data_IF_892097083923
#
_entry.id   IF_892097083923
#
_cell.length_a   1.000
_cell.length_b   1.000
_cell.length_c   1.000
_cell.angle_alpha   90.00
_cell.angle_beta   90.00
_cell.angle_gamma   90.00
#
_symmetry.space_group_name_H-M   'P 1'
#
loop_
_entity.id
_entity.type
_entity.pdbx_description
1 polymer ?
#
# COMPACT_ATOMS: atom_id res chain seq x y z
N UNK A 1 -3.63 18.80 -41.15
CA UNK A 1 -4.53 20.45 -41.02
C UNK A 1 -3.96 21.00 -39.53
N UNK A 2 -3.68 21.85 -39.34
CA UNK A 2 -3.13 22.96 -38.39
C UNK A 2 -3.96 22.33 -37.23
N UNK A 3 -3.32 22.02 -36.10
CA UNK A 3 -4.13 21.85 -34.97
C UNK A 3 -4.22 23.00 -33.89
N UNK A 4 -4.72 23.28 -32.71
CA UNK A 4 -4.74 24.46 -31.70
C UNK A 4 -3.09 24.21 -31.38
N UNK A 5 -3.36 25.82 -30.91
CA UNK A 5 -1.81 26.10 -30.42
C UNK A 5 -1.51 25.39 -28.62
N UNK A 6 -0.51 24.89 -29.10
CA UNK A 6 0.49 24.46 -27.81
C UNK A 6 0.31 25.64 -26.71
N UNK A 7 -0.50 25.47 -25.31
CA UNK A 7 -0.05 26.47 -24.54
C UNK A 7 0.75 25.82 -23.05
N UNK A 8 1.35 26.69 -22.92
CA UNK A 8 1.97 26.62 -21.62
C UNK A 8 1.93 27.49 -19.98
N UNK A 9 1.55 26.64 -19.29
CA UNK A 9 1.15 26.87 -17.74
C UNK A 9 2.50 26.41 -16.58
N UNK A 10 2.31 27.26 -16.10
CA UNK A 10 3.38 26.95 -14.73
C UNK A 10 2.28 27.17 -13.42
N UNK A 11 2.79 26.42 -12.40
CA UNK A 11 1.62 25.99 -11.25
C UNK A 11 2.77 26.37 -9.73
N UNK A 12 2.29 26.81 -8.98
CA UNK A 12 3.34 26.52 -7.40
C UNK A 12 3.58 25.13 -6.71
N UNK A 13 2.21 24.55 -7.15
CA UNK A 13 2.48 22.84 -6.54
C UNK A 13 2.05 22.21 -7.86
N UNK A 14 2.20 20.69 -7.72
CA UNK A 14 1.42 19.57 -8.40
C UNK A 14 0.30 19.48 -8.01
N UNK A 15 -0.61 19.98 -6.51
CA UNK A 15 -1.74 19.64 -6.79
C UNK A 15 -2.67 20.89 -7.37
N UNK A 16 -1.79 22.02 -7.08
CA UNK A 16 -2.35 23.16 -8.29
C UNK A 16 -2.79 22.61 -9.59
N UNK A 17 -1.73 22.08 -10.68
CA UNK A 17 -1.53 21.20 -11.86
C UNK A 17 -3.11 20.32 -11.94
N UNK A 18 -2.41 19.31 -10.74
CA UNK A 18 -3.67 17.95 -10.93
C UNK A 18 -5.24 18.98 -10.67
N UNK A 19 -5.43 19.87 -10.00
CA UNK A 19 -6.49 20.48 -10.12
C UNK A 19 -7.19 21.35 -11.37
N UNK A 20 -6.05 22.20 -12.14
CA UNK A 20 -6.37 22.47 -13.35
C UNK A 20 -6.68 21.72 -14.17
N UNK A 21 -5.78 20.31 -14.26
CA UNK A 21 -5.95 19.48 -15.34
C UNK A 21 -7.15 18.79 -15.19
N UNK A 22 -8.17 18.49 -14.12
CA UNK A 22 -9.20 17.84 -13.90
C UNK A 22 -10.16 18.76 -14.10
N UNK A 23 -9.58 19.97 -13.67
CA UNK A 23 -11.21 21.03 -14.20
C UNK A 23 -11.35 21.84 -15.79
N UNK A 24 -10.38 21.52 -16.39
CA UNK A 24 -10.39 21.91 -17.67
C UNK A 24 -10.94 20.47 -18.79
N UNK A 25 -10.63 19.06 -18.31
CA UNK A 25 -11.08 18.07 -18.64
C UNK A 25 -12.81 17.84 -19.06
N UNK A 26 -13.26 18.31 -17.53
CA UNK A 26 -14.52 18.53 -17.11
C UNK A 26 -15.19 19.55 -17.74
N UNK A 27 -14.42 20.49 -18.08
CA UNK A 27 -15.03 21.31 -18.83
C UNK A 27 -15.20 21.29 -19.99
N UNK A 28 -14.02 20.63 -20.73
CA UNK A 28 -13.95 20.04 -22.37
C UNK A 28 -15.51 19.02 -22.11
N UNK A 29 -15.50 18.20 -21.50
CA UNK A 29 -16.54 17.01 -21.70
C UNK A 29 -18.01 18.01 -21.71
N UNK A 30 -18.33 18.89 -20.47
CA UNK A 30 -19.42 19.90 -20.43
C UNK A 30 -19.58 20.64 -22.10
N UNK A 31 -18.95 20.51 -22.37
CA UNK A 31 -18.89 21.34 -24.23
C UNK A 31 -18.95 20.48 -24.97
N UNK A 32 -18.84 19.48 -24.56
CA UNK A 32 -19.61 17.60 -25.64
C UNK A 32 -18.13 16.74 -25.83
N UNK A 33 -17.20 16.54 -25.42
CA UNK A 33 -16.29 15.89 -25.75
C UNK A 33 -16.17 14.88 -25.00
N UNK A 34 -15.61 13.59 -25.06
CA UNK A 34 -15.41 12.43 -24.00
C UNK A 34 -14.74 12.85 -23.08
N UNK A 35 -14.64 11.80 -22.13
CA UNK A 35 -13.37 11.55 -21.26
C UNK A 35 -12.18 10.49 -22.04
N UNK A 36 -12.71 9.76 -23.34
CA UNK A 36 -11.71 9.00 -24.08
C UNK A 36 -10.81 10.34 -24.69
N UNK A 37 -11.32 10.98 -24.99
CA UNK A 37 -10.72 12.10 -25.79
C UNK A 37 -9.68 13.19 -25.60
N UNK A 38 -9.50 12.78 -24.05
CA UNK A 38 -7.84 13.36 -23.27
C UNK A 38 -7.09 12.12 -22.89
N UNK A 39 -6.12 12.61 -22.68
CA UNK A 39 -4.66 11.55 -22.27
C UNK A 39 -3.69 12.87 -21.64
N UNK A 40 -3.22 12.56 -20.30
CA UNK A 40 -2.11 13.25 -19.40
C UNK A 40 -0.87 12.61 -19.53
N UNK A 41 0.25 13.14 -20.06
CA UNK A 41 1.33 12.46 -19.86
C UNK A 41 2.04 12.95 -18.73
N UNK A 42 2.78 12.14 -18.01
CA UNK A 42 3.62 12.68 -17.28
C UNK A 42 4.89 11.69 -16.91
N UNK A 43 6.26 12.33 -16.24
CA UNK A 43 7.26 12.00 -16.12
C UNK A 43 7.55 10.92 -14.99
N UNK A 44 6.71 11.23 -13.86
CA UNK A 44 7.26 10.63 -12.64
C UNK A 44 5.35 9.84 -12.07
N UNK A 45 6.17 8.70 -11.46
CA UNK A 45 5.05 8.22 -10.70
C UNK A 45 4.34 8.91 -9.59
N UNK A 46 5.34 10.40 -9.13
CA UNK A 46 5.06 10.97 -8.22
C UNK A 46 3.69 11.75 -8.43
N UNK A 47 3.78 12.25 -9.64
CA UNK A 47 2.75 12.87 -10.32
C UNK A 47 1.60 12.28 -11.19
N UNK A 48 1.27 10.94 -11.18
CA UNK A 48 0.52 10.23 -11.76
C UNK A 48 -0.40 10.17 -10.43
N UNK A 49 0.05 10.13 -9.11
CA UNK A 49 -0.85 10.12 -7.96
C UNK A 49 -1.20 11.16 -7.90
N UNK A 50 -0.80 12.41 -7.97
CA UNK A 50 -1.56 13.72 -7.59
C UNK A 50 -2.52 13.89 -8.27
N UNK A 51 -2.55 13.26 -9.83
CA UNK A 51 -3.53 13.42 -10.64
C UNK A 51 -4.66 12.51 -10.60
N UNK A 52 -4.43 11.31 -9.95
CA UNK A 52 -5.01 10.62 -9.62
C UNK A 52 -6.04 10.04 -8.83
N UNK A 53 -5.62 11.12 -7.55
CA UNK A 53 -6.25 11.53 -5.86
C UNK A 53 -7.16 12.52 -6.74
N UNK A 54 -6.78 13.68 -7.44
CA UNK A 54 -7.83 14.75 -7.85
C UNK A 54 -8.94 13.85 -8.62
N UNK A 55 -8.36 13.03 -9.71
CA UNK A 55 -9.50 12.60 -10.87
C UNK A 55 -10.59 11.81 -9.64
N UNK A 56 -10.38 10.88 -8.87
CA UNK A 56 -10.98 10.64 -7.81
C UNK A 56 -11.67 11.64 -7.43
N UNK A 57 -11.35 12.63 -6.60
CA UNK A 57 -12.11 13.69 -5.80
C UNK A 57 -13.41 14.14 -6.97
N UNK A 58 -13.05 15.10 -8.10
CA UNK A 58 -13.45 15.50 -8.74
C UNK A 58 -14.89 14.27 -9.28
N UNK A 59 -14.69 13.27 -9.15
CA UNK A 59 -15.77 12.00 -10.32
C UNK A 59 -14.94 11.99 -11.58
N UNK A 60 -13.90 12.04 -12.14
CA UNK A 60 -13.00 11.75 -13.16
C UNK A 60 -12.85 10.57 -13.97
N UNK A 61 -13.49 10.03 -14.38
CA UNK A 61 -12.95 8.46 -15.13
C UNK A 61 -11.89 8.60 -15.88
N UNK A 62 -10.53 7.96 -15.27
CA UNK A 62 -9.67 7.12 -15.43
C UNK A 62 -8.90 6.19 -15.92
N UNK A 63 -8.06 5.98 -16.87
CA UNK A 63 -7.23 4.73 -16.61
C UNK A 63 -5.88 4.93 -16.99
N UNK A 64 -5.04 4.26 -16.28
CA UNK A 64 -3.37 4.37 -16.25
C UNK A 64 -3.09 3.03 -17.28
N UNK A 65 -2.06 3.47 -18.45
CA UNK A 65 -1.84 3.07 -19.36
C UNK A 65 -0.36 2.88 -18.98
N UNK A 66 0.37 2.14 -18.82
CA UNK A 66 1.62 1.46 -18.65
C UNK A 66 2.38 1.92 -17.25
N UNK A 67 1.12 2.48 -16.51
CA UNK A 67 1.69 2.29 -14.92
C UNK A 67 0.92 0.89 -14.39
N UNK A 68 1.09 1.08 -12.96
CA UNK A 68 0.16 0.12 -11.42
C UNK A 68 -0.05 1.42 -10.47
N UNK A 69 -1.31 1.34 -10.84
CA UNK A 69 -2.40 2.26 -9.55
C UNK A 69 -1.87 2.50 -8.32
N UNK A 70 -1.29 3.47 -7.64
CA UNK A 70 -0.70 3.60 -6.33
C UNK A 70 -0.85 2.27 -5.38
N UNK A 71 -2.30 2.42 -5.07
CA UNK A 71 -2.54 1.45 -3.92
C UNK A 71 -2.75 -0.68 -4.60
N UNK A 72 -2.35 -0.33 -6.14
CA UNK A 72 -1.80 -1.67 -6.49
C UNK A 72 -0.19 -2.30 -6.63
N UNK A 73 0.38 -1.39 -5.93
CA UNK A 73 1.85 -1.46 -5.96
C UNK A 73 2.06 -2.52 -4.69
N UNK A 74 3.68 -3.29 -4.97
CA UNK A 74 3.54 -4.66 -4.12
C UNK A 74 4.07 -4.05 -2.88
N UNK A 75 4.52 -2.89 -2.62
CA UNK A 75 5.29 -2.00 -1.75
C UNK A 75 4.05 -1.85 -0.53
N UNK A 76 3.06 -0.86 -1.47
CA UNK A 76 2.09 -0.44 -0.91
C UNK A 76 1.21 -1.66 -0.31
N UNK A 77 1.07 -2.69 -1.12
CA UNK A 77 -0.04 -3.67 -0.10
C UNK A 77 0.33 -4.68 0.28
N UNK A 78 2.19 -4.50 0.83
CA UNK A 78 2.56 -5.52 1.43
C UNK A 78 2.23 -4.63 3.18
N UNK A 79 2.91 -3.57 2.96
CA UNK A 79 2.57 -2.18 4.30
C UNK A 79 1.00 -1.95 4.87
N UNK A 80 -0.24 -1.91 3.70
CA UNK A 80 -0.94 -2.27 4.00
C UNK A 80 -2.01 -3.73 4.80
N UNK A 81 -1.22 -4.62 4.28
CA UNK A 81 -1.54 -5.67 4.57
C UNK A 81 -1.02 -5.90 5.95
N UNK A 82 0.38 -5.46 6.40
CA UNK A 82 0.20 -5.34 7.72
C UNK A 82 -0.01 -4.50 8.80
N UNK A 83 -0.60 -3.44 8.23
CA UNK A 83 -1.57 -2.05 8.95
C UNK A 83 -3.21 -3.50 9.50
N UNK A 84 -3.57 -3.58 8.16
CA UNK A 84 -4.79 -4.52 8.16
C UNK A 84 -4.50 -5.36 9.18
N UNK A 85 -3.44 -6.81 8.96
CA UNK A 85 -3.24 -7.81 10.15
C UNK A 85 -2.97 -7.37 11.58
N UNK A 86 -2.35 -6.29 11.94
CA UNK A 86 -2.40 -5.08 13.64
C UNK A 86 -3.95 -4.85 13.87
N UNK A 87 -5.13 -4.48 12.68
CA UNK A 87 -5.90 -3.95 13.20
C UNK A 87 -6.82 -5.28 13.66
N UNK A 88 -6.90 -5.89 12.63
CA UNK A 88 -7.58 -7.57 12.51
C UNK A 88 -6.90 -8.77 11.94
N UNK A 89 -6.60 -9.70 12.97
CA UNK A 89 -5.62 -10.75 12.41
C UNK A 89 -7.02 -11.56 11.52
N UNK A 90 -8.30 -11.37 11.33
CA UNK A 90 -8.86 -12.49 10.50
C UNK A 90 -9.01 -12.20 9.20
N UNK A 91 -8.20 -11.53 8.39
CA UNK A 91 -8.06 -10.80 7.05
C UNK A 91 -6.45 -11.95 6.67
N UNK A 92 -7.05 -13.50 6.66
CA UNK A 92 -6.20 -14.03 6.29
C UNK A 92 -5.54 -13.86 5.02
N UNK A 93 -6.11 -13.16 4.34
CA UNK A 93 -5.34 -12.83 2.57
C UNK A 93 -4.56 -11.92 3.01
N UNK A 94 -4.75 -11.20 4.03
CA UNK A 94 -3.35 -9.90 4.81
C UNK A 94 -2.25 -10.67 5.49
N UNK A 95 -2.49 -11.25 6.00
CA UNK A 95 -1.67 -12.32 7.33
C UNK A 95 -0.98 -12.94 5.99
N UNK A 96 -0.93 -13.93 5.44
CA UNK A 96 -0.36 -14.79 4.14
C UNK A 96 0.28 -13.75 3.32
N UNK A 97 -0.17 -12.68 3.00
CA UNK A 97 0.62 -12.11 2.41
C UNK A 97 2.26 -11.30 2.95
N UNK A 98 1.98 -11.47 4.45
CA UNK A 98 3.10 -10.26 4.93
C UNK A 98 4.13 -11.49 5.46
N UNK A 99 3.36 -12.56 6.24
CA UNK A 99 4.22 -14.01 6.59
C UNK A 99 5.45 -13.86 6.12
N UNK A 100 5.96 -14.04 5.35
CA UNK A 100 7.42 -13.64 4.98
C UNK A 100 8.05 -12.84 4.08
N UNK A 101 6.96 -11.81 4.33
CA UNK A 101 7.36 -10.48 3.84
C UNK A 101 7.89 -9.01 4.44
N UNK A 102 9.03 -8.67 5.07
CA UNK A 102 10.52 -9.36 4.73
C UNK A 102 10.79 -10.74 4.99
N UNK A 103 11.57 -11.66 3.60
CA UNK A 103 11.94 -12.67 3.96
C UNK A 103 12.41 -13.53 5.42
N UNK A 104 11.17 -14.28 6.07
CA UNK A 104 11.63 -14.76 7.25
C UNK A 104 12.01 -16.70 7.09
N UNK A 105 11.71 -16.89 6.11
CA UNK A 105 12.24 -18.55 5.80
C UNK A 105 10.72 -19.04 5.79
N UNK A 106 10.07 -18.53 5.92
CA UNK A 106 8.65 -19.24 5.97
C UNK A 106 7.57 -19.73 4.77
N UNK A 107 7.98 -20.96 4.04
CA UNK A 107 7.79 -21.32 2.55
C UNK A 107 6.53 -21.52 2.31
N UNK A 108 6.00 -22.16 1.51
CA UNK A 108 4.85 -22.64 1.04
C UNK A 108 4.06 -23.49 1.61
N UNK A 109 5.05 -24.74 1.87
CA UNK A 109 4.98 -25.91 2.71
C UNK A 109 4.38 -25.52 4.09
N UNK A 110 5.14 -24.90 4.54
CA UNK A 110 4.66 -23.98 5.88
C UNK A 110 3.01 -23.32 6.20
N UNK A 111 3.02 -22.60 5.22
CA UNK A 111 1.49 -21.74 4.78
C UNK A 111 0.84 -23.03 4.54
N UNK A 112 0.74 -23.39 3.46
CA UNK A 112 0.18 -24.65 3.77
C UNK A 112 -0.12 -25.42 4.70
N UNK A 113 0.41 -26.37 5.45
CA UNK A 113 0.34 -26.71 7.05
C UNK A 113 -0.92 -26.17 7.97
N UNK A 114 -0.25 -24.77 7.53
CA UNK A 114 -1.16 -23.84 8.43
C UNK A 114 -2.46 -23.47 8.13
N UNK A 115 -2.72 -23.60 6.75
CA UNK A 115 -4.18 -23.32 6.11
C UNK A 115 -4.98 -24.77 6.27
N UNK A 116 -3.79 -25.97 6.37
CA UNK A 116 -4.94 -27.14 6.11
C UNK A 116 -5.36 -27.52 8.00
N UNK A 117 -4.56 -27.09 8.73
CA UNK A 117 -4.41 -27.12 10.18
C UNK A 117 -5.45 -26.33 10.84
N UNK A 118 -6.34 -24.96 9.68
CA UNK A 118 -7.13 -24.06 10.17
C UNK A 118 -8.36 -25.01 9.81
N UNK A 119 -8.21 -25.39 8.43
CA UNK A 119 -9.19 -25.69 8.04
C UNK A 119 -9.91 -27.02 8.67
N UNK A 120 -9.34 -28.00 9.18
CA UNK A 120 -9.44 -28.99 10.50
C UNK A 120 -9.71 -28.73 11.48
N UNK A 121 -9.66 -27.43 11.71
CA UNK A 121 -10.06 -27.27 13.33
C UNK A 121 -11.30 -26.42 13.48
N UNK A 122 -11.37 -25.57 11.73
CA UNK A 122 -12.32 -24.47 12.04
C UNK A 122 -11.79 -22.97 12.65
N UNK A 123 -10.53 -22.67 12.24
CA UNK A 123 -10.09 -21.39 12.89
C UNK A 123 -9.27 -20.80 11.90
N UNK A 124 -9.35 -19.63 12.18
CA UNK A 124 -8.68 -18.57 11.10
C UNK A 124 -7.29 -19.13 11.43
N UNK A 125 -6.82 -18.02 10.14
CA UNK A 125 -4.76 -18.47 9.39
C UNK A 125 -4.31 -18.13 10.83
N UNK A 126 -4.50 -16.41 11.19
CA UNK A 126 -3.61 -16.09 11.99
C UNK A 126 -3.63 -17.02 13.52
N UNK A 127 -5.27 -17.30 13.94
CA UNK A 127 -5.28 -17.56 14.78
C UNK A 127 -4.60 -19.38 15.09
N UNK A 128 -4.54 -20.27 14.30
CA UNK A 128 -3.42 -21.17 13.85
C UNK A 128 -2.31 -20.87 13.89
N UNK A 129 -1.79 -20.09 13.40
CA UNK A 129 -0.84 -19.71 13.85
C UNK A 129 -0.08 -19.05 14.58
N UNK A 130 -0.66 -18.93 15.74
CA UNK A 130 -0.56 -18.10 17.52
C UNK A 130 -0.22 -19.66 18.07
N UNK A 131 -0.49 -20.73 17.99
CA UNK A 131 -0.29 -21.91 18.34
C UNK A 131 0.49 -23.24 17.31
N UNK A 132 1.59 -22.80 17.13
CA UNK A 132 2.34 -23.43 16.44
C UNK A 132 2.96 -25.34 16.66
N UNK A 133 2.60 -24.97 17.91
CA UNK A 133 3.12 -26.58 18.31
C UNK A 133 1.71 -27.61 18.05
N UNK A 134 0.82 -26.90 17.96
CA UNK A 134 -0.42 -27.91 17.42
C UNK A 134 -0.86 -27.98 16.24
N UNK A 135 0.24 -27.88 15.08
CA UNK A 135 0.13 -27.60 14.02
C UNK A 135 1.14 -29.01 13.50
N UNK A 136 0.21 -30.13 12.90
CA UNK A 136 1.20 -31.26 12.46
C UNK A 136 2.58 -30.75 11.79
N UNK A 137 3.33 -31.99 11.75
CA UNK A 137 4.57 -31.14 10.75
C UNK A 137 5.33 -29.93 10.80
N UNK A 138 4.66 -28.97 11.61
CA UNK A 138 5.87 -27.76 11.88
C UNK A 138 7.10 -27.39 11.61
N UNK A 139 7.35 -28.86 12.94
CA UNK A 139 8.92 -28.61 13.22
C UNK A 139 9.91 -27.20 13.24
N UNK A 140 10.56 -27.32 12.81
CA UNK A 140 11.58 -26.06 12.77
C UNK A 140 10.88 -24.36 12.57
N UNK A 141 9.82 -24.82 11.62
CA UNK A 141 9.34 -23.63 11.50
C UNK A 141 8.32 -22.70 12.31
N UNK A 142 7.81 -23.85 13.65
CA UNK A 142 7.54 -22.87 15.04
C UNK A 142 8.00 -21.49 15.39
N UNK A 143 9.01 -22.30 15.51
CA UNK A 143 9.83 -20.69 16.38
C UNK A 143 10.03 -19.40 15.29
N UNK A 144 9.98 -20.00 13.88
CA UNK A 144 9.55 -19.00 12.94
C UNK A 144 8.13 -17.91 12.80
N UNK A 145 7.08 -18.73 13.33
CA UNK A 145 5.68 -18.36 13.73
C UNK A 145 5.41 -17.75 14.54
N UNK A 146 6.18 -18.54 15.61
CA UNK A 146 6.32 -17.91 17.19
C UNK A 146 6.96 -16.33 17.00
N UNK A 147 7.70 -16.12 16.38
CA UNK A 147 8.35 -14.28 16.02
C UNK A 147 7.95 -13.70 15.39
N UNK A 148 6.89 -14.46 14.51
CA UNK A 148 6.34 -13.66 13.48
C UNK A 148 4.86 -12.79 14.41
N UNK A 149 4.37 -13.87 15.28
CA UNK A 149 3.10 -14.00 15.91
C UNK A 149 3.26 -12.76 16.98
N UNK A 150 5.03 -12.74 17.62
CA UNK A 150 5.51 -11.97 18.63
C UNK A 150 5.25 -10.29 18.20
N UNK A 151 5.75 -10.38 16.58
CA UNK A 151 6.26 -9.01 16.01
C UNK A 151 4.34 -8.55 15.89
N UNK A 152 3.39 -9.08 15.38
CA UNK A 152 2.55 -8.54 15.03
C UNK A 152 2.05 -8.14 16.59
N UNK A 153 1.67 -8.63 17.72
CA UNK A 153 1.35 -8.38 18.74
C UNK A 153 1.94 -7.56 19.85
N UNK A 154 3.53 -6.92 19.20
CA UNK A 154 4.11 -6.07 19.65
C UNK A 154 3.06 -4.37 19.16
N UNK A 155 3.10 -4.89 17.43
CA UNK A 155 2.38 -3.37 16.98
C UNK A 155 1.03 -3.32 17.34
N UNK A 156 0.22 -4.64 17.37
CA UNK A 156 -0.86 -4.32 18.38
C UNK A 156 -1.00 -3.78 19.78
N UNK A 157 0.04 -4.21 20.43
CA UNK A 157 0.16 -3.37 21.31
C UNK A 157 0.51 -1.57 21.65
N UNK A 158 0.88 -1.51 20.50
CA UNK A 158 1.29 0.11 20.29
C UNK A 158 0.24 0.97 19.16
N UNK A 159 -1.56 0.22 19.24
CA UNK A 159 -2.54 0.92 18.43
C UNK A 159 -3.14 1.38 19.66
N UNK A 160 -3.34 2.37 19.28
CA UNK A 160 -4.08 3.52 20.39
C UNK A 160 -3.03 4.27 21.38
N UNK A 161 -1.55 4.08 21.45
CA UNK A 161 -0.75 4.54 21.68
C UNK A 161 0.23 5.73 20.70
N UNK A 162 -0.08 5.42 19.32
CA UNK A 162 0.79 6.34 19.05
C UNK A 162 0.05 6.48 17.41
N UNK A 163 0.30 7.47 16.55
CA UNK A 163 -0.33 7.73 15.23
C UNK A 163 0.10 6.74 14.51
N UNK A 164 -1.26 6.71 13.37
CA UNK A 164 -1.12 5.58 12.24
C UNK A 164 0.16 5.82 11.49
N UNK A 165 0.95 7.23 11.47
CA UNK A 165 1.68 7.13 10.91
C UNK A 165 3.54 6.72 11.42
N UNK A 166 3.23 6.53 12.86
CA UNK A 166 4.08 6.44 13.35
C UNK A 166 4.12 5.09 14.01
N UNK A 167 2.74 4.42 13.53
CA UNK A 167 2.87 2.52 13.74
C UNK A 167 3.60 2.37 12.77
N UNK A 168 3.14 3.32 11.34
CA UNK A 168 3.44 2.91 10.01
C UNK A 168 5.38 2.93 9.79
N UNK A 169 5.83 4.00 10.39
CA UNK A 169 7.33 3.76 10.60
C UNK A 169 7.58 2.80 11.55
N UNK A 170 7.54 2.47 12.45
CA UNK A 170 7.77 1.69 13.11
C UNK A 170 7.82 -0.11 12.79
N UNK A 171 6.35 -0.21 11.98
CA UNK A 171 6.12 -1.38 11.22
C UNK A 171 7.92 -1.41 9.97
N UNK A 172 8.03 -0.66 9.27
CA UNK A 172 8.99 -0.24 8.30
C UNK A 172 10.24 -0.62 9.31
N UNK A 173 10.55 -0.17 10.05
CA UNK A 173 12.02 -0.22 10.57
C UNK A 173 11.93 -1.51 11.55
N UNK A 174 11.30 -2.28 11.93
CA UNK A 174 11.51 -3.29 13.31
C UNK A 174 11.25 -4.68 12.14
N UNK A 175 10.29 -4.42 10.68
CA UNK A 175 10.37 -5.31 10.07
C UNK A 175 11.20 -5.30 9.00
N UNK A 176 12.19 -4.73 8.95
CA UNK A 176 13.53 -4.09 7.65
C UNK A 176 13.04 -4.13 6.61
N UNK A 177 11.97 -3.75 6.32
CA UNK A 177 11.39 -3.73 5.32
C UNK A 177 12.24 -2.83 4.25
N UNK A 178 12.35 -1.54 4.32
CA UNK A 178 13.51 -0.78 3.55
C UNK A 178 14.29 -1.69 2.86
N UNK A 179 15.56 -1.87 4.40
CA UNK A 179 16.80 -2.81 3.89
C UNK A 179 16.26 -3.76 2.56
N UNK A 180 15.14 -4.52 3.13
CA UNK A 180 15.00 -5.56 2.14
C UNK A 180 14.86 -5.53 0.36
N UNK A 181 14.38 -4.01 0.26
CA UNK A 181 14.35 -3.70 -1.12
C UNK A 181 16.30 -3.20 -1.42
N UNK A 182 17.21 -3.83 -0.83
CA UNK A 182 18.32 -3.04 -1.20
C UNK A 182 18.96 -4.18 -1.63
N UNK A 183 18.34 -5.60 -1.68
CA UNK A 183 18.74 -6.77 -2.64
C UNK A 183 18.05 -6.62 -3.82
N UNK A 184 17.64 -6.23 -4.03
CA UNK A 184 16.67 -5.62 -5.29
C UNK A 184 17.16 -4.86 -6.61
N UNK A 185 17.37 -4.83 -7.85
CA UNK A 185 17.68 -3.85 -8.79
C UNK A 185 17.57 -2.52 -8.26
N UNK A 186 18.60 -1.69 -8.30
CA UNK A 186 18.88 -0.13 -7.80
C UNK A 186 17.74 0.80 -7.96
N UNK A 187 17.11 0.96 -9.32
CA UNK A 187 16.49 1.84 -9.87
C UNK A 187 15.13 1.34 -9.47
N UNK A 188 14.29 0.06 -9.48
CA UNK A 188 13.41 -0.41 -9.02
C UNK A 188 13.16 -0.13 -7.21
N UNK A 189 14.39 -0.87 -6.14
CA UNK A 189 14.90 -0.40 -5.02
C UNK A 189 14.30 1.18 -4.59
N UNK A 190 14.93 2.13 -5.50
CA UNK A 190 14.70 3.12 -5.07
C UNK A 190 13.21 4.17 -5.22
N UNK A 191 12.42 3.28 -6.44
CA UNK A 191 11.26 3.99 -6.82
C UNK A 191 10.37 3.61 -5.71
N UNK A 192 10.53 2.06 -5.58
CA UNK A 192 9.57 1.70 -4.18
C UNK A 192 9.78 2.18 -3.05
N UNK A 193 11.44 2.50 -2.54
CA UNK A 193 11.43 3.66 -1.28
C UNK A 193 10.90 5.04 -1.46
N UNK A 194 10.54 5.36 -2.59
CA UNK A 194 9.75 6.59 -3.16
C UNK A 194 8.11 6.59 -2.87
N UNK A 195 7.75 5.63 -3.03
CA UNK A 195 6.43 4.91 -2.85
C UNK A 195 6.08 4.56 -1.37
N UNK A 196 7.16 3.95 -0.40
CA UNK A 196 6.48 4.00 1.03
C UNK A 196 6.71 5.31 1.37
N UNK A 197 7.32 6.36 1.04
CA UNK A 197 7.87 7.97 1.88
C UNK A 197 6.60 8.52 1.52
N UNK A 198 6.28 8.07 0.19
CA UNK A 198 4.83 8.84 0.09
C UNK A 198 3.47 8.36 0.63
N UNK A 199 3.13 6.87 0.75
CA UNK A 199 2.54 6.13 1.73
C UNK A 199 2.44 6.89 3.16
N UNK A 200 3.39 6.99 3.76
CA UNK A 200 3.88 7.52 5.15
C UNK A 200 3.10 9.53 5.00
N UNK A 201 3.54 10.19 3.93
CA UNK A 201 3.47 10.98 3.80
C UNK A 201 1.55 11.34 3.79
N UNK A 202 1.17 10.47 3.10
CA UNK A 202 -0.23 10.50 3.03
C UNK A 202 -1.15 10.00 4.22
N UNK A 203 -0.22 9.01 5.07
CA UNK A 203 -1.06 8.88 6.40
C UNK A 203 -0.56 10.10 7.19
N UNK A 204 0.11 10.84 7.16
CA UNK A 204 0.68 12.10 7.76
C UNK A 204 -0.78 13.01 7.80
N UNK A 205 -1.04 13.56 6.31
CA UNK A 205 -1.93 13.90 5.57
C UNK A 205 -3.31 14.08 6.13
N UNK A 206 -3.58 12.56 6.12
CA UNK A 206 -5.13 11.97 6.82
C UNK A 206 -5.17 12.27 8.52
N UNK A 207 -4.35 12.13 9.10
CA UNK A 207 -4.40 12.69 10.61
C UNK A 207 -4.30 13.77 10.96
N UNK A 208 -3.81 15.03 10.13
CA UNK A 208 -4.35 15.96 10.00
C UNK A 208 -5.74 16.59 9.71
N UNK A 209 -6.18 16.15 8.66
CA UNK A 209 -7.72 16.66 8.53
C UNK A 209 -8.61 15.97 9.14
N UNK A 210 -8.18 14.91 10.02
CA UNK A 210 -9.22 14.18 10.80
C UNK A 210 -9.13 15.18 12.31
N UNK A 211 -7.35 15.42 12.75
CA UNK A 211 -7.63 16.46 13.70
C UNK A 211 -8.01 17.86 13.66
N UNK A 212 -8.32 17.94 12.50
CA UNK A 212 -8.62 19.62 12.35
C UNK A 212 -10.42 19.54 12.37
N UNK A 213 -10.85 18.02 12.00
CA UNK A 213 -12.42 18.06 11.75
C UNK A 213 -13.26 17.47 13.62
N UNK A 214 -12.00 17.14 14.17
CA UNK A 214 -12.90 16.65 15.72
C UNK A 214 -12.84 17.93 16.66
#
# INVERSE_FOLDING_TARGET
GEGELVHLRQFDTGYDEADFIAEDIKKEVRAGASYNDHAVLYRTNAQSRLLEEKFVAMNVPYKIVGGVNFYARREIKDLLAYLKTIDNGMDDIAVRRIINVPKRGIGLTTINRIQESAAERGLGFYETLMAPELIPGIGRSAAKLDSFAALIEYFKGLTGQMSITDLLREVIEKTGYMESLDSEDKEDAQARKENIDELINKAAAYEEEIGRAS
#
